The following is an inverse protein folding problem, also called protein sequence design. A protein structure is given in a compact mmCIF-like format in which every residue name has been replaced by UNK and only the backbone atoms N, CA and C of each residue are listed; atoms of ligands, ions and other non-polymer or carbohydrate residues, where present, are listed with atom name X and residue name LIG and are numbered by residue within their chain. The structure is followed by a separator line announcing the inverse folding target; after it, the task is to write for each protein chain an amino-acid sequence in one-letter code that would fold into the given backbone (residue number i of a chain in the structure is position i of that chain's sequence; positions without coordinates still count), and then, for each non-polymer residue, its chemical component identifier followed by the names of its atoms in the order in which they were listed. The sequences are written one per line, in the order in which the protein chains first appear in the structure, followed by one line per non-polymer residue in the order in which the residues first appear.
data_IF_795938610487
#
_entry.id   IF_795938610487
#
_cell.length_a   1.000
_cell.length_b   1.000
_cell.length_c   1.000
_cell.angle_alpha   90.00
_cell.angle_beta   90.00
_cell.angle_gamma   90.00
#
_symmetry.space_group_name_H-M   'P 1'
#
loop_
_entity.id
_entity.type
_entity.pdbx_description
1 polymer ?
#
# COMPACT_ATOMS: atom_id res chain seq x y z
N UNK A 1 -10.08 -17.96 0.98
CA UNK A 1 -9.71 -19.02 0.08
C UNK A 1 -10.52 -19.54 -1.30
N UNK A 2 -11.92 -19.85 -0.52
CA UNK A 2 -13.07 -19.88 -1.69
C UNK A 2 -13.15 -19.14 -3.00
N UNK A 3 -13.14 -17.86 -2.19
CA UNK A 3 -13.03 -16.53 -3.24
C UNK A 3 -12.12 -16.76 -4.46
N UNK A 4 -10.72 -16.71 -3.67
CA UNK A 4 -9.50 -16.86 -4.40
C UNK A 4 -9.61 -17.94 -5.25
N UNK A 5 -9.99 -18.99 -5.19
CA UNK A 5 -10.32 -20.41 -5.97
C UNK A 5 -11.17 -19.90 -7.32
N UNK A 6 -12.08 -19.25 -6.84
CA UNK A 6 -13.16 -18.53 -7.89
C UNK A 6 -12.49 -17.79 -8.59
N UNK A 7 -11.76 -16.68 -8.31
CA UNK A 7 -10.63 -15.57 -8.97
C UNK A 7 -9.45 -16.31 -9.74
N UNK A 8 -8.99 -17.45 -9.75
CA UNK A 8 -7.60 -18.27 -10.30
C UNK A 8 -8.24 -19.13 -11.67
N UNK A 9 -10.06 -19.04 -11.80
CA UNK A 9 -10.38 -20.12 -12.72
C UNK A 9 -10.26 -19.48 -14.27
N UNK A 10 -9.37 -18.54 -14.34
CA UNK A 10 -9.75 -17.91 -16.10
C UNK A 10 -7.95 -18.07 -16.40
N UNK A 11 -7.38 -18.63 -15.97
CA UNK A 11 -5.58 -19.07 -16.29
C UNK A 11 -4.83 -17.43 -16.67
N UNK A 12 -5.32 -16.62 -16.06
CA UNK A 12 -4.99 -15.00 -16.49
C UNK A 12 -4.48 -14.83 -14.92
N UNK A 13 -3.40 -13.93 -14.90
CA UNK A 13 -2.79 -12.80 -13.81
C UNK A 13 -3.45 -12.07 -13.43
N UNK A 14 -4.01 -11.81 -12.47
CA UNK A 14 -4.67 -10.85 -11.40
C UNK A 14 -3.74 -10.17 -10.52
N UNK A 15 -3.52 -8.85 -10.12
CA UNK A 15 -2.99 -8.46 -9.20
C UNK A 15 -4.27 -7.53 -8.22
N UNK A 16 -3.73 -7.83 -7.10
CA UNK A 16 -4.78 -7.24 -6.16
C UNK A 16 -4.04 -6.40 -5.39
N UNK A 17 -4.61 -5.58 -4.99
CA UNK A 17 -3.96 -4.42 -4.27
C UNK A 17 -4.62 -5.18 -2.28
N UNK A 18 -3.92 -4.58 -1.51
CA UNK A 18 -4.59 -4.79 0.09
C UNK A 18 -3.00 -4.24 1.19
N UNK A 19 -4.21 -3.59 1.89
CA UNK A 19 -3.08 -3.38 3.07
C UNK A 19 -3.04 -4.08 4.23
N UNK A 20 -3.85 -4.99 4.10
CA UNK A 20 -3.63 -6.18 5.47
C UNK A 20 -3.06 -6.96 5.39
N UNK A 21 -2.47 -7.17 6.64
CA UNK A 21 -1.49 -7.93 6.64
C UNK A 21 -1.67 -9.96 6.33
N UNK A 22 -0.40 -10.38 6.31
CA UNK A 22 -1.01 -11.82 6.09
C UNK A 22 -1.02 -12.27 7.48
N UNK A 23 -2.09 -12.66 7.54
CA UNK A 23 -2.99 -13.00 8.81
C UNK A 23 -3.53 -14.99 8.27
N UNK A 24 -3.68 -15.37 9.54
CA UNK A 24 -4.54 -16.50 9.71
C UNK A 24 -5.72 -16.48 10.77
N UNK A 25 -6.92 -16.74 10.55
CA UNK A 25 -8.07 -16.31 11.24
C UNK A 25 -8.95 -17.55 11.35
N UNK A 26 -9.08 -18.86 12.92
CA UNK A 26 -9.63 -19.75 12.45
C UNK A 26 -9.40 -20.61 11.63
N UNK A 27 -8.40 -20.82 11.07
CA UNK A 27 -7.53 -21.48 10.28
C UNK A 27 -7.13 -21.18 8.60
N UNK A 28 -7.85 -19.76 8.49
CA UNK A 28 -8.90 -19.44 7.35
C UNK A 28 -7.21 -18.31 7.10
N UNK A 29 -6.92 -18.56 6.25
CA UNK A 29 -5.77 -17.50 5.81
C UNK A 29 -6.10 -16.38 4.84
N UNK A 30 -5.36 -15.72 4.98
CA UNK A 30 -5.99 -14.34 3.78
C UNK A 30 -5.75 -14.89 2.67
N UNK A 31 -4.49 -15.58 2.58
CA UNK A 31 -3.96 -16.40 0.67
C UNK A 31 -2.98 -17.45 1.21
N UNK A 32 -2.31 -17.84 0.65
CA UNK A 32 -1.09 -19.06 0.43
C UNK A 32 -0.85 -19.03 -0.97
N UNK A 33 0.62 -19.53 -1.05
CA UNK A 33 1.45 -19.64 -2.42
C UNK A 33 0.55 -20.82 -3.32
N UNK A 34 -0.66 -21.55 -2.98
CA UNK A 34 -1.22 -21.63 -3.88
C UNK A 34 -2.08 -21.43 -4.71
N UNK A 35 -3.05 -19.95 -4.28
CA UNK A 35 -3.50 -18.87 -4.73
C UNK A 35 -2.96 -17.34 -5.67
N UNK A 36 -1.58 -17.47 -4.44
CA UNK A 36 -0.71 -16.38 -5.04
C UNK A 36 0.27 -16.26 -5.84
N UNK A 37 0.47 -16.30 -7.04
CA UNK A 37 2.10 -16.45 -7.79
C UNK A 37 2.91 -15.72 -7.14
N UNK A 38 3.21 -14.47 -6.21
CA UNK A 38 4.07 -13.91 -5.69
C UNK A 38 3.30 -12.53 -5.11
N UNK A 39 4.28 -11.76 -3.96
CA UNK A 39 3.89 -10.66 -3.30
C UNK A 39 5.02 -9.62 -3.20
N UNK A 40 4.42 -7.96 -4.32
CA UNK A 40 5.35 -7.33 -3.91
C UNK A 40 4.81 -6.38 -2.94
N UNK A 41 5.97 -6.22 -1.91
CA UNK A 41 5.54 -5.73 -1.15
C UNK A 41 6.10 -4.01 -0.98
N UNK A 42 5.36 -3.07 -0.74
CA UNK A 42 5.74 -1.42 -0.81
C UNK A 42 5.83 -1.47 0.64
N UNK A 43 7.32 -0.90 0.77
CA UNK A 43 7.80 -0.51 2.26
C UNK A 43 7.46 0.85 2.00
N UNK A 44 7.02 1.76 2.84
CA UNK A 44 7.12 3.40 3.43
C UNK A 44 7.66 3.27 4.58
N UNK A 45 8.77 5.08 4.82
CA UNK A 45 9.17 5.64 6.32
C UNK A 45 8.24 5.44 6.93
N UNK A 46 7.73 4.61 8.06
CA UNK A 46 7.03 4.91 9.03
C UNK A 46 6.31 6.43 9.46
N UNK A 47 7.55 7.38 9.43
CA UNK A 47 7.06 8.47 9.97
C UNK A 47 6.52 9.58 8.91
N UNK A 48 7.24 9.24 7.99
CA UNK A 48 6.17 9.43 6.38
C UNK A 48 4.96 9.33 6.41
N UNK A 49 4.46 8.13 6.76
CA UNK A 49 2.83 7.26 6.88
C UNK A 49 2.57 8.41 7.88
N UNK A 50 3.38 8.50 8.87
CA UNK A 50 2.57 9.18 10.17
C UNK A 50 2.10 10.39 9.69
N UNK A 51 3.16 11.58 8.99
CA UNK A 51 2.90 12.72 8.54
C UNK A 51 1.52 12.81 7.49
N UNK A 52 1.48 11.67 6.53
CA UNK A 52 0.46 11.37 5.36
C UNK A 52 -0.55 11.21 6.52
N UNK A 53 -0.67 10.07 6.96
CA UNK A 53 -2.02 9.87 7.75
C UNK A 53 -2.73 10.94 8.72
N UNK A 54 -2.10 11.47 9.30
CA UNK A 54 -2.55 12.98 10.13
C UNK A 54 -3.61 13.53 9.39
N UNK A 55 -2.92 14.07 7.94
CA UNK A 55 -3.82 14.75 7.59
C UNK A 55 -4.96 14.11 6.46
N UNK A 56 -5.08 12.94 6.00
CA UNK A 56 -5.81 12.22 5.30
C UNK A 56 -6.88 11.29 5.60
N UNK A 57 -6.74 11.29 7.38
CA UNK A 57 -7.35 10.63 8.35
C UNK A 57 -8.25 11.80 9.50
N UNK A 58 -7.34 12.82 9.05
CA UNK A 58 -8.11 14.31 10.13
C UNK A 58 -7.81 13.99 11.71
N UNK A 59 -6.82 13.03 11.78
CA UNK A 59 -6.49 12.46 13.33
C UNK A 59 -4.84 13.54 13.74
N UNK A 60 -4.71 13.21 14.99
CA UNK A 60 -3.47 13.49 15.60
C UNK A 60 -2.15 13.10 15.38
N UNK A 61 -0.89 13.53 15.11
CA UNK A 61 -0.01 12.84 14.95
C UNK A 61 0.46 11.92 15.93
N UNK A 62 0.00 12.12 17.04
CA UNK A 62 0.48 10.90 18.09
C UNK A 62 -0.80 9.47 17.71
N UNK A 63 -1.78 10.22 17.14
CA UNK A 63 -3.20 8.94 16.65
C UNK A 63 -2.47 8.34 15.82
N UNK A 64 -2.35 9.07 14.93
CA UNK A 64 -1.43 8.22 13.49
C UNK A 64 -0.36 7.27 13.87
N UNK A 65 0.90 7.74 14.73
CA UNK A 65 1.64 6.72 15.11
C UNK A 65 0.83 5.43 15.71
N UNK A 66 0.15 5.77 17.07
CA UNK A 66 -0.17 4.72 18.00
C UNK A 66 -1.17 3.59 16.81
N UNK A 67 -1.86 4.08 15.68
CA UNK A 67 -2.11 3.32 14.83
C UNK A 67 -0.90 2.43 13.92
N UNK A 68 0.02 2.82 13.97
CA UNK A 68 0.93 2.44 13.60
C UNK A 68 1.83 1.13 14.32
N UNK A 69 1.70 1.62 15.25
CA UNK A 69 2.93 1.03 16.98
C UNK A 69 1.77 -0.26 17.00
N UNK A 70 0.71 -0.15 16.94
CA UNK A 70 -0.50 -0.98 17.57
C UNK A 70 -1.54 -1.56 16.52
N UNK A 71 -1.85 -3.05 16.66
CA UNK A 71 -2.75 -3.25 15.83
C UNK A 71 -3.62 -2.99 15.86
N UNK A 72 -3.82 -2.62 14.79
CA UNK A 72 -5.66 -1.87 14.34
C UNK A 72 -5.96 -2.67 13.14
N UNK A 73 -6.93 -1.93 12.48
CA UNK A 73 -8.26 -2.54 11.43
C UNK A 73 -8.12 -0.88 10.68
N UNK A 74 -8.43 -1.19 9.38
CA UNK A 74 -8.88 0.01 8.48
C UNK A 74 -9.85 -0.18 7.60
N UNK A 75 -10.89 0.92 7.96
CA UNK A 75 -12.36 0.79 6.98
C UNK A 75 -12.70 -0.46 7.38
N UNK A 76 -14.41 -0.43 7.25
CA UNK A 76 -15.26 -1.23 7.55
C UNK A 76 -16.01 -0.74 8.31
N UNK A 77 -17.53 -1.37 7.94
CA UNK A 77 -18.08 -0.82 9.26
C UNK A 77 -18.48 -2.04 10.42
N UNK A 78 -17.52 -1.84 11.35
CA UNK A 78 -18.14 -3.06 12.56
C UNK A 78 -19.03 -2.86 13.08
N UNK A 79 -20.30 -2.21 12.66
CA UNK A 79 -21.26 -2.08 13.45
C UNK A 79 -22.60 -2.49 12.22
N UNK A 80 -22.17 -3.03 11.66
CA UNK A 80 -23.25 -3.23 10.27
C UNK A 80 -24.30 -2.72 10.04
N UNK A 81 -23.71 -1.82 10.55
CA UNK A 81 -26.16 -0.38 10.27
C UNK A 81 -25.52 0.31 9.42
N UNK A 82 -24.30 0.33 8.61
CA UNK A 82 -24.41 0.98 7.21
C UNK A 82 -24.06 0.20 6.39
N UNK A 83 -24.60 0.13 5.06
CA UNK A 83 -24.50 -0.70 3.31
C UNK A 83 -23.27 0.00 3.02
N UNK A 84 -22.23 0.00 3.63
CA UNK A 84 -21.00 0.21 3.17
C UNK A 84 -20.39 -1.25 2.77
N UNK A 85 -20.20 -1.37 1.28
CA UNK A 85 -19.65 -2.02 0.65
C UNK A 85 -18.15 -2.45 0.67
N UNK A 86 -17.51 -2.13 2.25
CA UNK A 86 -16.35 -1.86 2.43
C UNK A 86 -16.09 -2.89 3.37
N UNK A 87 -15.27 -3.89 2.64
CA UNK A 87 -14.19 -4.28 3.56
C UNK A 87 -13.58 -4.46 4.49
N UNK A 88 -13.36 -4.54 5.40
CA UNK A 88 -12.47 -4.45 7.09
C UNK A 88 -11.06 -5.17 6.58
N UNK A 89 -10.26 -4.18 6.47
CA UNK A 89 -8.75 -4.86 6.33
C UNK A 89 -8.52 -4.66 7.80
N UNK A 90 -7.70 -6.14 7.93
CA UNK A 90 -6.72 -5.78 9.04
C UNK A 90 -5.32 -5.52 8.76
N UNK A 91 -4.66 -4.49 9.31
CA UNK A 91 -3.26 -3.69 9.25
C UNK A 91 -2.02 -4.57 9.65
N UNK A 92 -3.13 -4.86 11.01
CA UNK A 92 -1.97 -4.99 12.02
C UNK A 92 -0.97 -4.34 12.41
N UNK A 93 0.40 -4.09 13.15
CA UNK A 93 1.17 -3.44 13.08
C UNK A 93 2.40 -3.27 12.10
N UNK A 94 3.09 -1.91 12.03
CA UNK A 94 3.53 -1.48 10.97
C UNK A 94 4.76 -2.93 10.50
N UNK A 95 4.96 -2.90 11.69
CA UNK A 95 6.52 -4.14 11.31
C UNK A 95 5.81 -5.72 11.69
N UNK A 96 4.44 -5.67 12.00
CA UNK A 96 3.84 -7.15 11.85
C UNK A 96 3.44 -7.42 10.53
N UNK A 97 2.66 -6.40 10.35
CA UNK A 97 2.57 -6.41 8.69
C UNK A 97 3.73 -6.73 7.63
N UNK A 98 4.93 -5.62 7.79
CA UNK A 98 5.83 -6.31 6.79
C UNK A 98 6.55 -7.36 7.10
N UNK A 99 6.46 -7.92 8.70
CA UNK A 99 7.43 -9.64 8.88
C UNK A 99 5.82 -10.30 8.13
N UNK A 100 5.10 -10.41 8.06
CA UNK A 100 4.27 -11.56 7.78
C UNK A 100 4.05 -11.43 6.61
N UNK A 101 4.19 -10.83 5.39
CA UNK A 101 4.46 -10.81 4.14
C UNK A 101 6.00 -11.31 3.57
N UNK A 102 6.57 -11.58 4.27
CA UNK A 102 8.17 -12.11 4.68
C UNK A 102 7.91 -13.68 4.59
N UNK A 103 6.84 -14.60 4.50
CA UNK A 103 7.12 -16.00 4.58
C UNK A 103 7.15 -15.77 2.86
N UNK A 104 6.73 -15.29 1.87
CA UNK A 104 6.80 -15.67 0.93
C UNK A 104 8.57 -15.27 0.10
N UNK A 105 9.06 -14.77 0.77
CA UNK A 105 10.54 -14.85 0.46
C UNK A 105 11.07 -15.91 0.29
N UNK A 106 10.96 -16.92 1.41
CA UNK A 106 11.37 -18.68 1.18
C UNK A 106 11.42 -19.38 -0.06
N UNK A 107 10.40 -18.93 -0.79
CA UNK A 107 9.68 -19.17 -2.01
C UNK A 107 10.32 -18.31 -3.21
N UNK A 108 11.29 -17.49 -3.14
CA UNK A 108 11.64 -16.34 -4.37
C UNK A 108 10.60 -15.51 -4.79
N UNK A 109 8.94 -16.09 -4.10
CA UNK A 109 7.93 -15.38 -4.49
C UNK A 109 7.46 -13.98 -4.05
N UNK A 110 8.82 -13.21 -3.24
CA UNK A 110 8.64 -11.75 -2.78
C UNK A 110 9.35 -10.80 -2.93
N UNK A 111 8.72 -9.67 -3.29
CA UNK A 111 9.82 -8.65 -3.73
C UNK A 111 9.22 -7.52 -2.95
N UNK A 112 10.27 -7.01 -1.71
CA UNK A 112 10.54 -5.63 -1.93
C UNK A 112 10.78 -4.67 -2.23
N UNK A 113 10.07 -3.39 -2.70
CA UNK A 113 10.48 -1.84 -3.26
C UNK A 113 9.87 -0.99 -2.12
N UNK A 114 11.28 -0.39 -1.49
CA UNK A 114 10.38 1.18 -0.64
C UNK A 114 9.81 2.38 -1.66
N UNK A 115 9.27 2.90 -1.24
CA UNK A 115 8.34 3.83 -1.71
C UNK A 115 9.19 4.78 -2.34
N UNK A 116 10.33 5.17 -1.37
CA UNK A 116 10.80 6.61 -1.48
C UNK A 116 12.00 5.84 -3.27
N UNK A 117 12.21 4.78 -3.50
CA UNK A 117 13.03 4.31 -4.28
C UNK A 117 11.65 4.17 -5.74
N UNK A 118 10.20 4.08 -5.52
CA UNK A 118 9.52 4.41 -6.82
C UNK A 118 8.58 6.01 -6.77
N UNK A 119 9.93 7.24 -5.81
CA UNK A 119 9.82 7.91 -6.19
C UNK A 119 10.81 8.87 -7.11
N UNK A 120 11.64 8.31 -6.31
CA UNK A 120 13.45 9.07 -6.91
C UNK A 120 13.85 8.10 -7.78
N UNK A 121 13.82 6.93 -7.73
CA UNK A 121 14.17 5.68 -8.88
C UNK A 121 13.26 4.99 -9.62
N UNK A 122 12.26 5.90 -10.03
CA UNK A 122 10.66 4.74 -10.21
C UNK A 122 11.61 3.96 -11.68
N UNK A 123 11.96 4.42 -12.44
CA UNK A 123 12.70 3.32 -13.90
C UNK A 123 12.85 2.11 -13.47
N UNK A 124 14.08 2.59 -12.77
CA UNK A 124 14.87 1.06 -12.19
C UNK A 124 13.93 0.03 -11.09
N UNK A 125 12.86 0.76 -10.27
CA UNK A 125 12.41 0.47 -9.48
C UNK A 125 11.43 -0.95 -10.02
N UNK A 126 10.40 0.01 -11.44
CA UNK A 126 9.90 -0.48 -12.68
C UNK A 126 10.40 -1.82 -13.28
N UNK A 127 11.76 -1.54 -13.43
CA UNK A 127 12.42 -2.46 -14.24
C UNK A 127 12.24 -3.91 -13.17
N UNK A 128 12.83 -3.79 -11.84
CA UNK A 128 12.81 -4.93 -10.91
C UNK A 128 11.23 -5.23 -10.67
N UNK A 129 10.49 -4.44 -10.96
CA UNK A 129 8.93 -5.23 -10.89
C UNK A 129 8.78 -5.53 -11.69
N UNK A 130 9.19 -5.32 -12.70
CA UNK A 130 8.59 -6.60 -14.37
C UNK A 130 9.77 -7.17 -14.18
N UNK A 131 11.07 -7.22 -14.07
CA UNK A 131 11.76 -8.75 -14.08
C UNK A 131 11.13 -9.76 -12.82
N UNK A 132 10.78 -9.15 -11.90
CA UNK A 132 9.96 -10.12 -10.73
C UNK A 132 8.88 -10.75 -11.42
N UNK A 133 8.03 -10.04 -11.95
CA UNK A 133 7.05 -10.53 -12.64
C UNK A 133 6.79 -11.59 -13.71
N UNK A 134 8.45 -11.03 -14.02
CA UNK A 134 8.76 -12.14 -15.77
C UNK A 134 8.93 -13.37 -15.03
N UNK A 135 9.78 -13.22 -13.98
CA UNK A 135 10.50 -14.81 -13.52
C UNK A 135 9.52 -15.66 -13.28
N UNK A 136 8.43 -14.82 -12.30
CA UNK A 136 7.40 -15.85 -11.43
C UNK A 136 6.69 -16.70 -12.67
N UNK A 137 6.32 -15.84 -13.79
CA UNK A 137 5.79 -16.30 -15.34
C UNK A 137 6.88 -17.11 -15.69
N UNK A 138 8.02 -17.57 -15.56
CA UNK A 138 8.69 -17.82 -16.21
C UNK A 138 9.08 -17.92 -17.35
N UNK A 139 9.00 -16.71 -17.61
CA UNK A 139 9.21 -16.11 -19.30
C UNK A 139 10.14 -15.16 -19.76
N UNK A 140 10.77 -14.70 -20.09
CA UNK A 140 12.12 -14.04 -21.14
C UNK A 140 11.51 -12.86 -20.29
N UNK A 141 12.80 -11.86 -19.67
CA UNK A 141 12.20 -10.14 -19.21
C UNK A 141 12.58 -9.82 -20.93
N UNK A 142 11.63 -8.98 -21.32
CA UNK A 142 11.22 -7.93 -22.31
C UNK A 142 10.55 -6.71 -22.06
N UNK A 143 11.11 -5.63 -22.27
CA UNK A 143 10.28 -4.58 -22.15
C UNK A 143 10.36 -3.42 -23.63
N UNK A 144 8.89 -3.60 -23.44
CA UNK A 144 8.33 -2.67 -25.13
C UNK A 144 9.09 -0.79 -23.93
N UNK A 145 10.06 -0.16 -24.83
CA UNK A 145 10.52 1.10 -24.52
C UNK A 145 9.63 2.06 -24.49
N UNK A 146 8.74 2.03 -25.39
CA UNK A 146 7.72 3.06 -25.66
C UNK A 146 6.52 2.97 -24.48
N UNK A 147 6.13 1.88 -24.51
CA UNK A 147 5.35 1.78 -23.55
C UNK A 147 5.62 1.49 -22.12
N UNK A 148 6.55 1.43 -22.08
CA UNK A 148 7.31 1.50 -20.44
C UNK A 148 7.53 2.67 -20.21
N UNK A 149 8.05 3.79 -21.19
CA UNK A 149 8.48 5.39 -20.74
C UNK A 149 7.14 5.91 -20.72
N UNK A 150 5.95 5.39 -21.47
CA UNK A 150 4.34 6.01 -21.61
C UNK A 150 4.06 6.05 -19.56
N UNK A 151 4.15 4.56 -18.94
CA UNK A 151 3.68 4.40 -17.97
C UNK A 151 4.47 5.48 -16.73
N UNK A 152 5.89 5.23 -17.03
CA UNK A 152 6.54 6.02 -16.49
C UNK A 152 6.24 7.89 -16.19
N UNK A 153 5.70 8.06 -17.69
CA UNK A 153 5.26 9.68 -17.77
C UNK A 153 3.78 9.57 -16.77
N UNK A 154 2.63 8.80 -16.79
CA UNK A 154 1.32 8.88 -17.03
C UNK A 154 1.43 8.34 -15.30
N UNK A 155 2.44 7.89 -14.81
CA UNK A 155 2.27 7.80 -13.14
C UNK A 155 3.11 8.82 -12.67
N UNK A 156 3.95 9.73 -13.22
CA UNK A 156 4.24 10.90 -12.32
C UNK A 156 3.28 11.39 -11.33
N UNK A 157 4.09 11.53 -10.31
CA UNK A 157 3.10 12.37 -9.34
C UNK A 157 2.58 13.65 -9.68
N UNK A 158 3.17 14.18 -9.88
CA UNK A 158 2.07 15.61 -11.05
C UNK A 158 0.71 15.11 -12.02
N UNK A 159 1.04 14.00 -12.65
CA UNK A 159 0.33 13.05 -13.24
C UNK A 159 -0.82 12.99 -13.01
N UNK A 160 -0.68 12.09 -11.62
CA UNK A 160 -1.38 11.37 -11.00
C UNK A 160 -2.16 12.69 -10.19
N UNK A 161 -1.75 13.90 -9.68
CA UNK A 161 -2.18 14.77 -8.83
C UNK A 161 -3.15 15.10 -9.84
N UNK A 162 -2.46 15.67 -10.76
CA UNK A 162 -3.63 16.40 -12.23
C UNK A 162 -4.96 15.46 -12.25
N UNK A 163 -4.83 14.28 -12.77
CA UNK A 163 -5.90 13.14 -12.74
C UNK A 163 -6.93 13.35 -11.38
N UNK A 164 -6.07 13.49 -10.70
CA UNK A 164 -7.28 13.31 -9.51
C UNK A 164 -7.60 14.86 -9.74
N UNK A 165 -7.33 15.62 -9.67
CA UNK A 165 -8.08 17.08 -9.34
C UNK A 165 -9.16 17.28 -11.10
N UNK A 166 -8.89 16.51 -12.23
CA UNK A 166 -9.84 16.55 -12.90
C UNK A 166 -10.67 15.60 -12.92
N UNK A 167 -10.39 14.54 -12.91
CA UNK A 167 -11.37 13.18 -12.65
C UNK A 167 -11.61 12.74 -11.67
N UNK A 168 -10.99 13.11 -10.23
CA UNK A 168 -11.38 12.48 -9.13
C UNK A 168 -10.76 11.26 -8.56
N UNK A 169 -10.63 10.88 -7.77
CA UNK A 169 -9.89 9.58 -7.14
C UNK A 169 -10.43 8.70 -6.22
N UNK A 170 -10.99 7.40 -6.50
CA UNK A 170 -11.75 6.32 -5.47
C UNK A 170 -10.95 6.26 -4.01
N UNK A 171 -9.92 6.68 -3.98
CA UNK A 171 -9.15 6.81 -2.50
C UNK A 171 -9.35 7.99 -2.04
N UNK A 172 -9.77 9.30 -2.52
CA UNK A 172 -9.72 10.39 -1.75
C UNK A 172 -10.42 10.61 -0.76
N UNK A 173 -10.23 11.07 0.37
CA UNK A 173 -11.21 11.24 1.47
C UNK A 173 -12.22 12.62 1.29
N UNK A 174 -12.76 12.47 2.59
CA UNK A 174 -13.47 14.02 3.03
C UNK A 174 -13.47 14.11 4.39
N UNK A 175 -13.31 15.64 4.99
CA UNK A 175 -13.05 16.07 6.02
C UNK A 175 -14.59 15.89 7.06
N UNK A 176 -14.75 14.79 7.52
CA UNK A 176 -16.27 14.79 8.10
C UNK A 176 -16.77 16.06 9.24
N UNK A 177 -15.97 16.73 9.26
CA UNK A 177 -16.16 18.02 9.76
C UNK A 177 -16.66 19.23 9.41
N UNK A 178 -15.77 19.09 8.01
CA UNK A 178 -15.59 20.34 7.13
C UNK A 178 -16.29 20.39 5.94
N UNK A 179 -16.85 18.76 5.37
CA UNK A 179 -16.92 18.50 3.98
C UNK A 179 -16.28 18.55 2.85
N UNK A 180 -15.09 19.25 3.36
CA UNK A 180 -14.43 19.55 2.33
C UNK A 180 -13.63 18.21 1.81
N UNK A 181 -13.36 17.85 0.16
CA UNK A 181 -12.36 16.86 -0.32
C UNK A 181 -11.04 16.97 0.28
N UNK A 182 -10.25 15.99 0.72
CA UNK A 182 -9.26 15.61 0.72
C UNK A 182 -8.70 15.17 0.09
N UNK A 183 -7.38 15.49 -0.61
CA UNK A 183 -7.07 15.41 -2.03
C UNK A 183 -5.86 13.94 -1.41
N UNK A 184 -5.95 12.44 -2.28
CA UNK A 184 -5.10 11.62 -2.12
C UNK A 184 -3.58 12.09 -2.09
N UNK A 185 -3.75 12.43 -3.50
CA UNK A 185 -2.14 13.05 -4.39
C UNK A 185 -1.68 14.77 -3.46
N UNK A 186 -1.34 14.53 -2.31
CA UNK A 186 -1.14 15.82 -1.56
C UNK A 186 0.41 15.85 -1.85
N UNK A 187 1.23 15.74 -0.97
CA UNK A 187 2.68 16.05 -0.95
C UNK A 187 3.61 15.42 -1.61
N UNK A 188 3.61 14.37 -1.63
CA UNK A 188 4.34 12.97 -2.27
C UNK A 188 5.84 12.92 -1.30
N UNK A 189 6.62 13.52 -3.15
CA UNK A 189 8.01 13.25 -2.70
C UNK A 189 8.41 15.07 -1.61
N UNK A 190 7.72 15.64 -1.43
CA UNK A 190 7.88 17.08 -0.66
C UNK A 190 7.31 16.18 0.99
N UNK A 191 6.55 15.28 1.03
CA UNK A 191 6.56 14.87 2.64
C UNK A 191 7.93 14.80 3.39
N UNK A 192 8.37 15.60 4.11
CA UNK A 192 9.55 15.78 4.90
C UNK A 192 9.18 15.71 5.95
N UNK A 193 8.81 14.91 6.93
CA UNK A 193 8.27 14.12 7.92
C UNK A 193 9.70 14.96 8.90
N UNK A 194 10.27 15.16 8.89
CA UNK A 194 11.29 15.94 9.70
C UNK A 194 11.17 17.61 10.33
N UNK A 195 10.65 17.93 8.57
CA UNK A 195 9.79 19.20 9.35
C UNK A 195 7.74 19.83 9.43
N UNK A 196 7.61 18.14 9.36
CA UNK A 196 6.03 18.00 9.74
C UNK A 196 5.58 17.35 10.96
N UNK A 197 6.87 16.43 11.35
CA UNK A 197 6.43 15.76 12.77
C UNK A 197 6.82 16.58 14.27
N UNK A 198 6.27 16.27 14.79
CA UNK A 198 6.99 17.00 16.19
C UNK A 198 7.76 15.96 16.93
N UNK A 199 8.85 16.21 17.78
CA UNK A 199 9.94 15.71 18.31
C UNK A 199 9.52 14.58 19.02
N UNK A 200 8.52 14.41 19.63
CA UNK A 200 7.96 13.69 20.61
C UNK A 200 6.80 12.55 19.73
N UNK A 201 6.51 12.73 18.57
CA UNK A 201 5.99 11.70 17.89
C UNK A 201 7.04 10.85 17.01
N UNK A 202 8.39 11.88 16.62
CA UNK A 202 9.48 10.94 15.92
C UNK A 202 10.03 10.16 16.94
N UNK A 203 10.41 10.38 18.50
CA UNK A 203 10.66 9.69 19.20
C UNK A 203 9.83 8.12 19.81
N UNK A 204 8.45 8.62 19.49
CA UNK A 204 7.73 7.46 19.85
C UNK A 204 7.97 6.30 18.83
N UNK A 205 7.99 7.26 17.54
CA UNK A 205 7.72 5.99 16.40
C UNK A 205 9.64 5.57 16.70
N UNK A 206 10.39 6.25 16.42
CA UNK A 206 12.06 5.28 16.36
C UNK A 206 12.08 4.70 17.67
N UNK A 207 11.48 4.57 18.94
CA UNK A 207 11.82 3.56 19.82
C UNK A 207 10.72 2.34 19.25
N UNK A 208 9.71 2.51 18.85
CA UNK A 208 8.79 1.58 18.61
C UNK A 208 9.24 0.44 17.23
N UNK A 209 10.26 0.88 16.59
CA UNK A 209 10.72 0.39 15.01
C UNK A 209 12.12 0.33 14.95
#
# INVERSE_FOLDING_TARGET
IKVQDSINQKNIIQFLKTHSYLFNIDGNGFTNLNNSLGAIYIVRDPRTIVSSSTRFFNISQIEAADRLINTTFIGGDLNHKRSSNRTTVYTGTWSGNYNSWKSFKSNGKYLLIKYEDLIFNKEESLKKILKFIHKLKNINFEINEKKFQNVIDSTSFESMQKLEREKGFNESSINEKTGEKIDFFNLGPKNDWKKLLDLEVIKKIEKAF
#
